data_IF_208560539508
#
_entry.id   IF_208560539508
#
_cell.length_a   1.000
_cell.length_b   1.000
_cell.length_c   1.000
_cell.angle_alpha   90.00
_cell.angle_beta   90.00
_cell.angle_gamma   90.00
#
_symmetry.space_group_name_H-M   'P 1'
#
loop_
_entity.id
_entity.type
_entity.pdbx_description
1 polymer ?
#
# COMPACT_ATOMS: atom_id res chain seq x y z
N UNK A 1 27.67 26.47 58.33
CA UNK A 1 27.47 24.64 58.70
C UNK A 1 26.16 24.74 57.90
N UNK A 2 26.57 23.77 56.52
CA UNK A 2 27.40 22.73 56.16
C UNK A 2 26.93 21.93 55.55
N UNK A 3 26.19 21.69 54.57
CA UNK A 3 26.32 20.57 53.60
C UNK A 3 25.33 18.79 53.51
N UNK A 4 25.19 18.11 52.97
CA UNK A 4 25.23 18.36 51.84
C UNK A 4 24.04 17.75 50.98
N UNK A 5 24.47 17.89 49.12
CA UNK A 5 24.11 17.15 48.12
C UNK A 5 23.08 16.19 47.49
N UNK A 6 23.05 16.43 46.41
CA UNK A 6 22.32 16.10 45.26
C UNK A 6 22.28 13.77 45.37
N UNK A 7 21.79 13.38 45.03
CA UNK A 7 21.42 12.48 44.10
C UNK A 7 20.96 12.04 42.88
N UNK A 8 20.91 12.78 41.89
CA UNK A 8 19.87 12.23 40.65
C UNK A 8 20.48 10.59 40.37
N UNK A 9 19.01 9.50 40.46
CA UNK A 9 19.12 8.30 39.74
C UNK A 9 17.91 7.78 39.77
N UNK A 10 17.79 7.50 37.81
CA UNK A 10 16.38 6.64 37.51
C UNK A 10 16.68 5.28 37.52
N UNK A 11 15.73 4.69 37.62
CA UNK A 11 15.33 3.47 37.09
C UNK A 11 13.96 2.49 37.43
N UNK A 12 12.73 2.62 36.22
CA UNK A 12 12.16 0.93 36.45
C UNK A 12 11.23 1.37 37.40
N UNK A 13 10.03 1.35 36.62
CA UNK A 13 9.04 0.44 36.81
C UNK A 13 8.19 0.15 35.51
N UNK A 14 7.95 -1.42 35.31
CA UNK A 14 7.90 -2.42 34.45
C UNK A 14 6.27 -2.16 34.11
N UNK A 15 5.81 -1.76 32.86
CA UNK A 15 4.45 -1.93 32.46
C UNK A 15 3.83 -3.13 32.51
N UNK A 16 4.52 -3.93 33.32
CA UNK A 16 3.91 -5.12 33.90
C UNK A 16 2.73 -5.25 35.01
N UNK A 17 2.82 -4.25 35.83
CA UNK A 17 1.98 -3.80 37.11
C UNK A 17 0.53 -3.34 36.88
N UNK A 18 0.44 -2.68 36.07
CA UNK A 18 -0.49 -1.83 35.51
C UNK A 18 -1.69 -2.57 36.21
N UNK A 19 -1.75 -4.24 35.09
CA UNK A 19 -2.84 -4.71 34.78
C UNK A 19 -3.09 -5.59 36.02
N UNK A 20 -2.50 -5.68 37.18
CA UNK A 20 -2.63 -6.57 38.10
C UNK A 20 -3.37 -5.68 39.14
N UNK A 21 -3.27 -4.37 39.62
CA UNK A 21 -3.92 -3.40 40.27
C UNK A 21 -5.23 -3.58 39.90
N UNK A 22 -5.76 -2.72 38.76
CA UNK A 22 -7.18 -2.66 38.56
C UNK A 22 -7.58 -3.81 38.26
N UNK A 23 -7.45 -5.42 38.94
CA UNK A 23 -8.34 -6.80 38.70
C UNK A 23 -9.08 -6.58 40.03
N UNK A 24 -7.99 -6.20 41.09
CA UNK A 24 -8.44 -6.06 42.81
C UNK A 24 -9.57 -5.43 42.87
N UNK A 25 -9.38 -4.29 42.69
CA UNK A 25 -10.26 -2.70 43.05
C UNK A 25 -11.68 -3.42 42.93
N UNK A 26 -12.09 -3.59 41.12
CA UNK A 26 -13.48 -3.65 40.93
C UNK A 26 -14.05 -4.88 41.25
N UNK A 27 -13.48 -6.63 41.98
CA UNK A 27 -14.16 -7.36 42.70
C UNK A 27 -14.39 -6.71 43.93
N UNK A 28 -13.88 -5.99 44.74
CA UNK A 28 -14.60 -5.62 45.98
C UNK A 28 -15.64 -4.99 45.56
N UNK A 29 -15.60 -4.09 44.81
CA UNK A 29 -17.06 -2.79 44.55
C UNK A 29 -18.30 -4.06 43.90
N UNK A 30 -18.37 -5.22 43.34
CA UNK A 30 -19.52 -5.55 43.15
C UNK A 30 -20.03 -6.02 44.17
N UNK A 31 -19.79 -6.70 45.11
CA UNK A 31 -20.34 -7.20 46.16
C UNK A 31 -20.67 -6.62 47.10
N UNK A 32 -20.44 -5.16 47.92
CA UNK A 32 -21.11 -4.67 48.48
C UNK A 32 -22.27 -3.38 47.66
N UNK A 33 -22.19 -3.47 46.92
CA UNK A 33 -23.76 -2.77 45.51
C UNK A 33 -24.73 -3.81 45.98
N UNK A 34 -24.56 -4.89 46.14
CA UNK A 34 -25.27 -6.17 46.03
C UNK A 34 -26.74 -6.12 46.62
N UNK A 35 -26.33 -5.68 47.87
CA UNK A 35 -26.93 -5.83 49.41
C UNK A 35 -28.26 -4.26 49.46
N UNK A 36 -28.39 -3.57 49.09
CA UNK A 36 -28.68 -2.02 49.23
C UNK A 36 -29.80 -1.88 48.10
N UNK A 37 -30.72 -2.33 48.15
CA UNK A 37 -32.25 -1.61 47.07
C UNK A 37 -32.70 -0.26 47.83
N UNK A 38 -32.38 0.27 47.08
CA UNK A 38 -32.59 2.08 47.25
C UNK A 38 -32.48 2.72 45.99
N UNK A 39 -33.26 3.25 45.44
CA UNK A 39 -33.18 4.23 44.18
C UNK A 39 -32.73 5.35 44.50
N UNK A 40 -31.32 5.65 44.80
CA UNK A 40 -30.79 7.16 44.89
C UNK A 40 -29.37 7.40 45.18
N UNK A 41 -28.49 6.15 44.38
CA UNK A 41 -26.91 6.50 44.86
C UNK A 41 -26.26 6.35 43.63
N UNK A 42 -26.94 6.27 41.99
CA UNK A 42 -25.65 6.50 41.28
C UNK A 42 -25.85 7.80 40.54
N UNK A 43 -25.73 8.80 41.82
CA UNK A 43 -25.26 10.52 41.16
C UNK A 43 -24.05 10.50 41.96
N UNK A 44 -23.37 9.90 43.03
CA UNK A 44 -22.51 10.13 43.74
C UNK A 44 -21.14 9.44 43.03
N UNK A 45 -21.08 8.80 42.87
CA UNK A 45 -19.84 7.79 42.33
C UNK A 45 -19.18 8.48 41.11
N UNK A 46 -20.37 9.13 39.96
CA UNK A 46 -19.57 9.83 38.89
C UNK A 46 -18.61 11.23 39.25
N UNK A 47 -18.34 11.62 40.61
CA UNK A 47 -18.13 12.84 41.03
C UNK A 47 -16.85 13.03 41.89
N UNK A 48 -15.92 11.41 42.06
CA UNK A 48 -14.70 11.48 42.75
C UNK A 48 -13.62 10.46 42.14
N UNK A 49 -13.16 10.77 40.56
CA UNK A 49 -12.08 10.68 40.25
C UNK A 49 -11.55 10.95 39.03
N UNK A 50 -11.71 12.12 38.91
CA UNK A 50 -11.34 13.06 37.82
C UNK A 50 -10.00 14.27 38.17
N UNK A 51 -10.01 14.30 39.31
CA UNK A 51 -9.29 15.67 39.70
C UNK A 51 -7.82 15.42 39.64
N UNK A 52 -6.94 14.56 39.11
CA UNK A 52 -5.54 14.51 39.21
C UNK A 52 -5.24 13.83 37.32
N UNK A 53 -6.30 13.63 36.68
CA UNK A 53 -5.68 13.73 35.31
C UNK A 53 -5.75 15.05 35.31
N UNK A 54 -4.66 15.70 34.18
CA UNK A 54 -4.38 16.80 33.51
C UNK A 54 -5.82 16.81 32.81
N UNK A 55 -6.88 17.29 32.95
CA UNK A 55 -8.15 17.43 31.68
C UNK A 55 -7.37 18.84 30.48
N UNK A 56 -7.23 18.03 29.64
CA UNK A 56 -7.10 18.88 28.44
C UNK A 56 -7.56 18.31 26.71
N UNK A 57 -7.96 16.47 26.77
CA UNK A 57 -7.78 16.16 25.44
C UNK A 57 -8.20 14.68 25.52
N UNK A 58 -9.08 14.30 26.45
CA UNK A 58 -9.81 13.15 25.98
C UNK A 58 -11.09 13.04 26.18
N UNK A 59 -11.93 12.99 24.97
CA UNK A 59 -13.15 12.36 24.91
C UNK A 59 -13.88 11.14 24.78
N UNK A 60 -14.34 10.80 25.75
CA UNK A 60 -14.80 9.12 25.62
C UNK A 60 -16.51 9.47 25.35
N UNK A 61 -16.58 9.26 24.03
CA UNK A 61 -18.24 9.40 23.63
C UNK A 61 -19.16 8.10 24.47
N UNK A 62 -19.94 8.64 24.89
CA UNK A 62 -21.31 7.61 25.05
C UNK A 62 -22.31 7.93 24.95
N UNK A 63 -22.80 7.71 23.49
CA UNK A 63 -23.83 7.49 22.65
C UNK A 63 -24.03 8.77 22.06
N UNK A 64 -23.59 9.64 21.94
CA UNK A 64 -23.75 10.73 20.60
C UNK A 64 -23.42 10.07 19.99
N UNK A 65 -23.96 10.17 18.59
CA UNK A 65 -22.69 9.66 17.16
C UNK A 65 -22.33 10.80 16.63
N UNK A 66 -21.88 11.72 16.91
CA UNK A 66 -21.06 12.72 16.62
C UNK A 66 -20.21 13.70 17.54
N UNK A 67 -19.09 13.56 17.29
CA UNK A 67 -18.18 14.94 17.72
C UNK A 67 -17.80 16.05 16.53
N UNK A 68 -17.61 17.57 16.84
CA UNK A 68 -16.70 18.55 16.24
C UNK A 68 -15.91 18.90 16.88
N UNK A 69 -14.55 18.91 16.82
CA UNK A 69 -13.87 19.70 17.48
C UNK A 69 -13.59 20.98 17.47
N UNK A 70 -13.21 21.43 19.27
CA UNK A 70 -13.23 23.10 19.20
C UNK A 70 -11.69 23.10 19.14
N UNK A 71 -11.38 24.48 18.22
CA UNK A 71 -9.98 24.79 17.91
C UNK A 71 -9.11 24.71 19.10
N UNK A 72 -7.82 24.65 18.87
CA UNK A 72 -6.83 24.91 20.12
C UNK A 72 -6.72 24.16 20.88
N UNK A 73 -6.63 22.61 20.25
CA UNK A 73 -6.22 21.43 21.87
C UNK A 73 -6.36 20.13 20.68
N UNK A 74 -4.98 19.36 20.63
CA UNK A 74 -5.13 18.15 20.37
C UNK A 74 -5.82 17.35 20.83
N UNK A 75 -6.84 17.16 20.38
CA UNK A 75 -8.23 15.96 20.60
C UNK A 75 -7.55 14.14 20.65
N UNK A 76 -8.34 14.08 21.66
CA UNK A 76 -8.26 12.10 21.68
C UNK A 76 -9.84 11.80 21.96
N UNK A 77 -10.51 11.28 21.09
CA UNK A 77 -11.76 11.08 20.37
C UNK A 77 -12.16 9.36 20.53
N UNK A 78 -12.90 8.71 21.32
CA UNK A 78 -13.22 7.57 20.74
C UNK A 78 -15.02 7.78 20.95
N UNK A 79 -15.17 6.83 19.90
CA UNK A 79 -17.07 6.83 19.26
C UNK A 79 -17.76 5.84 20.16
N UNK A 80 -16.83 4.07 20.31
CA UNK A 80 -17.13 3.45 21.03
C UNK A 80 -17.96 2.06 19.82
N UNK A 81 -19.30 2.02 19.99
CA UNK A 81 -20.46 1.54 19.39
C UNK A 81 -20.86 2.56 18.48
N UNK A 82 -21.91 1.63 17.36
CA UNK A 82 -22.87 2.25 16.63
C UNK A 82 -22.06 3.08 15.44
N UNK A 83 -22.82 3.65 14.57
CA UNK A 83 -22.29 4.38 13.42
C UNK A 83 -21.79 5.73 13.91
N UNK A 84 -20.49 6.17 14.37
CA UNK A 84 -20.01 7.64 14.51
C UNK A 84 -19.94 8.78 13.54
N UNK A 85 -19.87 9.95 13.95
CA UNK A 85 -19.43 11.00 13.02
C UNK A 85 -18.16 11.86 13.91
N UNK A 86 -16.60 11.83 13.43
CA UNK A 86 -15.73 12.36 14.61
C UNK A 86 -15.01 13.24 13.76
N UNK A 87 -15.11 14.47 14.16
CA UNK A 87 -14.40 15.82 13.44
C UNK A 87 -13.23 16.07 14.09
N UNK A 88 -11.77 16.42 13.71
CA UNK A 88 -10.80 17.18 14.32
C UNK A 88 -11.00 18.34 14.27
N UNK A 89 -9.78 19.22 14.56
CA UNK A 89 -9.27 20.69 14.24
C UNK A 89 -8.22 20.97 13.25
N UNK A 90 -7.75 21.83 13.95
CA UNK A 90 -6.18 22.39 12.66
C UNK A 90 -5.30 21.69 13.56
N UNK A 91 -5.60 21.01 14.57
CA UNK A 91 -4.38 20.76 14.83
C UNK A 91 -4.06 18.70 15.12
N UNK A 92 -2.77 17.95 15.21
CA UNK A 92 -2.87 16.98 15.03
C UNK A 92 -3.83 15.85 16.73
N UNK A 93 -4.47 15.75 15.95
CA UNK A 93 -6.06 14.53 16.56
C UNK A 93 -5.67 13.14 16.49
N UNK A 94 -6.41 12.52 17.22
CA UNK A 94 -6.44 10.74 17.31
C UNK A 94 -8.28 10.81 17.27
N UNK A 95 -8.44 9.93 16.28
CA UNK A 95 -10.06 9.55 16.22
C UNK A 95 -10.11 8.02 16.10
N UNK A 96 -10.79 7.59 16.88
CA UNK A 96 -11.39 6.10 16.93
C UNK A 96 -12.80 6.02 16.52
N UNK A 97 -12.97 5.24 15.50
CA UNK A 97 -14.43 4.90 15.22
C UNK A 97 -14.95 3.76 16.60
N UNK A 98 -14.75 2.43 16.37
CA UNK A 98 -14.70 1.55 17.21
C UNK A 98 -15.70 0.73 16.19
N UNK A 99 -16.81 0.27 16.42
CA UNK A 99 -17.70 -1.21 15.95
C UNK A 99 -19.48 -0.38 15.45
N UNK A 100 -19.17 -0.25 14.36
CA UNK A 100 -20.12 0.82 13.49
C UNK A 100 -19.44 0.90 11.98
N UNK A 101 -20.40 1.86 11.35
CA UNK A 101 -19.46 2.23 10.06
C UNK A 101 -19.69 3.90 10.18
N UNK A 102 -18.05 4.19 10.83
CA UNK A 102 -18.06 5.21 10.95
C UNK A 102 -17.40 6.24 10.14
N UNK A 103 -17.32 7.31 10.26
CA UNK A 103 -17.21 8.56 9.59
C UNK A 103 -15.93 9.63 10.65
N UNK A 104 -14.62 9.40 10.09
CA UNK A 104 -13.65 10.38 10.80
C UNK A 104 -13.27 11.07 10.02
N UNK A 105 -13.06 12.26 10.03
CA UNK A 105 -12.05 13.42 9.44
C UNK A 105 -11.01 14.42 10.62
N UNK A 106 -9.77 13.94 10.33
CA UNK A 106 -8.70 14.83 10.18
C UNK A 106 -8.72 16.39 10.67
N UNK A 107 -8.54 16.94 9.22
CA UNK A 107 -8.90 18.20 8.96
C UNK A 107 -7.71 19.01 8.80
N UNK A 108 -6.97 19.56 9.61
CA UNK A 108 -5.95 20.01 9.42
C UNK A 108 -4.86 19.74 10.68
N UNK A 109 -3.51 18.97 10.03
CA UNK A 109 -2.38 18.53 11.48
C UNK A 109 -1.97 17.62 11.09
N UNK A 110 -1.17 16.42 12.05
CA UNK A 110 -0.81 15.19 11.39
C UNK A 110 -1.71 14.36 12.48
N UNK A 111 -2.70 13.47 11.90
CA UNK A 111 -3.75 13.10 12.66
C UNK A 111 -3.47 11.95 12.76
N UNK A 112 -4.54 10.71 13.49
CA UNK A 112 -4.39 9.59 13.65
C UNK A 112 -5.73 9.06 13.39
N UNK A 113 -6.27 8.41 12.59
CA UNK A 113 -7.60 8.18 12.25
C UNK A 113 -7.70 6.22 12.32
N UNK A 114 -8.44 6.20 13.11
CA UNK A 114 -8.53 4.38 13.51
C UNK A 114 -10.45 4.25 13.00
N UNK A 115 -10.92 3.32 12.23
CA UNK A 115 -12.34 2.78 11.81
C UNK A 115 -12.46 1.85 13.41
N UNK A 116 -11.74 0.87 13.18
CA UNK A 116 -11.81 -0.49 13.36
C UNK A 116 -12.79 -1.65 13.01
N UNK A 117 -13.37 -1.59 13.27
CA UNK A 117 -15.00 -2.69 12.79
C UNK A 117 -15.93 -1.97 12.33
N UNK A 118 -16.08 -2.59 11.06
CA UNK A 118 -17.28 -2.08 10.36
C UNK A 118 -16.80 -1.40 8.79
N UNK A 119 -17.41 -0.57 7.94
CA UNK A 119 -17.66 -0.02 6.47
C UNK A 119 -17.40 1.70 7.24
N UNK A 120 -16.06 1.71 6.99
CA UNK A 120 -15.75 3.02 7.56
C UNK A 120 -15.54 3.85 6.60
N UNK A 121 -15.70 5.13 6.94
CA UNK A 121 -14.99 6.32 5.93
C UNK A 121 -14.22 7.49 6.86
N UNK A 122 -12.86 7.26 6.58
CA UNK A 122 -11.83 7.74 7.05
C UNK A 122 -10.85 9.10 6.02
N UNK A 123 -11.36 10.62 6.56
CA UNK A 123 -10.47 11.30 5.71
C UNK A 123 -9.35 12.12 6.46
N UNK A 124 -7.74 12.07 6.00
CA UNK A 124 -7.11 13.20 6.51
C UNK A 124 -7.45 14.32 6.00
N UNK A 125 -6.98 14.98 5.31
CA UNK A 125 -7.50 15.70 4.66
C UNK A 125 -5.92 16.95 4.56
N UNK A 126 -5.34 17.97 5.35
CA UNK A 126 -4.52 18.36 5.14
C UNK A 126 -3.16 17.97 6.59
N UNK A 127 -1.98 17.54 5.72
CA UNK A 127 -0.61 17.09 6.64
C UNK A 127 -0.69 15.82 6.55
N UNK A 128 0.70 15.39 6.90
CA UNK A 128 0.98 13.89 7.41
C UNK A 128 0.23 12.91 8.26
N UNK A 129 -0.70 12.27 7.60
CA UNK A 129 -1.71 11.42 8.37
C UNK A 129 -1.44 10.11 8.68
N UNK A 130 -2.26 8.94 9.34
CA UNK A 130 -1.93 7.86 9.82
C UNK A 130 -3.58 7.36 9.97
N UNK A 131 -3.86 6.74 8.81
CA UNK A 131 -5.37 5.93 8.34
C UNK A 131 -5.56 4.93 8.64
N UNK A 132 -6.16 3.90 9.59
CA UNK A 132 -6.31 2.76 9.81
C UNK A 132 -7.67 2.23 9.34
N UNK A 133 -8.36 1.61 8.38
CA UNK A 133 -9.36 1.38 8.39
C UNK A 133 -10.35 0.35 9.09
N UNK A 134 -9.55 -1.09 9.34
CA UNK A 134 -9.30 -2.16 10.14
C UNK A 134 -10.74 -3.30 9.39
N UNK A 135 -11.54 -3.66 10.01
CA UNK A 135 -12.19 -5.09 9.69
C UNK A 135 -13.09 -4.60 9.16
N UNK A 136 -14.04 -4.73 7.68
CA UNK A 136 -14.91 -4.26 7.18
C UNK A 136 -13.75 -3.97 5.47
N UNK A 137 -15.28 -2.92 4.76
CA UNK A 137 -15.00 -2.92 3.31
C UNK A 137 -14.40 -1.14 3.23
N UNK A 138 -13.42 -0.73 3.96
CA UNK A 138 -12.99 0.64 4.10
C UNK A 138 -12.81 1.46 3.14
N UNK A 139 -12.87 2.98 3.43
CA UNK A 139 -12.89 4.08 2.30
C UNK A 139 -12.04 4.99 3.19
N UNK A 140 -10.57 5.22 2.89
CA UNK A 140 -9.71 5.84 3.05
C UNK A 140 -8.83 6.85 2.23
N UNK A 141 -8.78 8.22 2.67
CA UNK A 141 -8.24 9.09 2.19
C UNK A 141 -7.35 9.93 2.29
N UNK A 142 -5.77 10.35 1.92
CA UNK A 142 -4.79 10.77 2.63
C UNK A 142 -5.19 12.29 2.50
N UNK A 143 -5.39 12.79 1.35
CA UNK A 143 -5.44 14.26 0.68
C UNK A 143 -3.94 14.74 0.58
N UNK A 144 -3.61 15.60 1.36
CA UNK A 144 -2.61 16.86 1.37
C UNK A 144 -1.45 16.57 2.19
N UNK A 145 -0.46 15.76 1.65
CA UNK A 145 0.76 15.90 2.88
C UNK A 145 1.15 14.12 2.65
N UNK A 146 2.24 13.88 3.71
CA UNK A 146 2.95 12.01 2.95
C UNK A 146 2.46 11.45 4.05
N UNK A 147 1.27 10.86 3.97
CA UNK A 147 0.38 10.10 4.59
C UNK A 147 0.73 8.40 4.48
N UNK A 148 -0.10 7.58 5.74
CA UNK A 148 0.41 6.28 5.97
C UNK A 148 -1.05 6.21 5.71
N UNK A 149 -1.74 5.49 5.13
CA UNK A 149 -2.95 4.45 4.48
C UNK A 149 -2.81 2.80 5.09
N UNK A 150 -3.64 2.21 6.13
CA UNK A 150 -3.92 1.30 6.00
C UNK A 150 -5.25 0.50 6.04
N UNK A 151 -5.84 -0.32 4.56
CA UNK A 151 -6.70 -0.98 4.82
C UNK A 151 -7.66 -1.79 5.94
N UNK A 152 -6.88 -3.21 6.06
CA UNK A 152 -6.91 -4.15 7.26
C UNK A 152 -7.61 -5.27 6.58
N UNK A 153 -8.27 -6.14 7.07
CA UNK A 153 -9.47 -7.10 6.35
C UNK A 153 -10.62 -6.55 5.79
N UNK A 154 -10.84 -6.75 4.53
CA UNK A 154 -12.02 -6.11 3.76
C UNK A 154 -11.47 -6.06 2.64
N UNK A 155 -12.92 -5.37 1.52
CA UNK A 155 -12.06 -4.84 0.09
C UNK A 155 -12.32 -3.26 -0.26
N UNK A 156 -10.86 -2.84 0.23
CA UNK A 156 -10.92 -1.80 -0.03
C UNK A 156 -10.35 -0.79 -0.74
N UNK A 157 -10.70 0.36 -0.52
CA UNK A 157 -10.16 1.75 -1.45
C UNK A 157 -9.84 2.96 -0.48
N UNK A 158 -8.15 2.80 -1.05
CA UNK A 158 -7.50 3.64 -0.35
C UNK A 158 -6.68 4.53 -1.36
N UNK A 159 -6.59 5.79 -0.66
CA UNK A 159 -6.43 7.12 -1.73
C UNK A 159 -5.44 8.06 -1.54
N UNK A 160 -4.48 8.17 -1.53
CA UNK A 160 -2.96 9.20 -1.62
C UNK A 160 -3.46 10.76 -1.19
N UNK A 161 -3.80 10.80 -2.63
CA UNK A 161 -3.57 12.36 -3.15
C UNK A 161 -2.14 13.21 -3.94
N UNK A 162 -2.26 14.02 -2.97
CA UNK A 162 -0.59 14.69 -3.28
C UNK A 162 0.07 14.60 -1.86
N UNK A 163 1.76 13.77 -2.32
CA UNK A 163 2.88 13.81 -1.31
C UNK A 163 3.22 12.23 -1.61
N UNK A 164 4.54 12.08 -0.91
CA UNK A 164 4.62 10.39 -0.76
C UNK A 164 4.21 9.55 -0.10
N UNK A 165 2.94 8.96 -0.22
CA UNK A 165 2.26 7.98 0.06
C UNK A 165 2.70 6.49 0.51
N UNK A 166 2.36 6.33 1.51
CA UNK A 166 2.51 4.77 2.16
C UNK A 166 1.11 3.83 2.25
N UNK A 167 0.43 3.04 1.11
CA UNK A 167 -0.74 2.50 0.79
C UNK A 167 -0.66 1.41 0.98
N UNK A 168 -1.40 0.25 1.92
CA UNK A 168 -1.38 -1.44 1.96
C UNK A 168 -2.81 -1.61 2.36
N UNK A 169 -3.28 -2.51 1.29
CA UNK A 169 -4.74 -3.10 1.54
C UNK A 169 -4.55 -4.27 2.60
N UNK A 170 -3.59 -5.17 2.20
CA UNK A 170 -3.62 -6.09 3.95
C UNK A 170 -4.69 -7.65 3.28
N UNK A 171 -5.77 -7.42 3.16
CA UNK A 171 -6.17 -8.77 3.09
C UNK A 171 -7.85 -8.18 2.25
N UNK A 172 -7.86 -8.93 0.81
CA UNK A 172 -9.34 -7.74 0.10
C UNK A 172 -9.03 -8.03 -0.90
N UNK A 173 -9.84 -7.86 -1.70
CA UNK A 173 -9.58 -7.40 -3.25
C UNK A 173 -9.37 -5.89 -3.01
N UNK A 174 -8.40 -5.17 -3.23
CA UNK A 174 -8.09 -4.01 -2.53
C UNK A 174 -8.34 -3.05 -3.85
N UNK A 175 -8.36 -1.50 -3.90
CA UNK A 175 -8.11 -0.48 -4.77
C UNK A 175 -7.19 0.77 -4.25
N UNK A 176 -5.93 0.99 -4.74
CA UNK A 176 -4.54 1.04 -3.97
C UNK A 176 -5.21 2.54 -5.21
N UNK A 177 -4.95 4.04 -4.65
CA UNK A 177 -4.44 4.99 -5.65
C UNK A 177 -3.35 5.89 -5.41
N UNK A 178 -2.17 6.23 -5.73
CA UNK A 178 -1.58 6.84 -5.16
C UNK A 178 -1.12 8.33 -5.45
N UNK A 179 -1.94 8.97 -6.79
CA UNK A 179 -1.85 10.04 -7.58
C UNK A 179 -0.37 10.82 -7.66
N UNK A 180 -0.38 11.97 -7.28
CA UNK A 180 1.18 12.56 -7.18
C UNK A 180 2.03 12.63 -6.11
N UNK A 181 2.98 12.29 -6.40
CA UNK A 181 4.29 12.22 -5.49
C UNK A 181 5.11 11.00 -5.58
N UNK A 182 5.71 10.34 -4.97
CA UNK A 182 7.08 9.31 -5.15
C UNK A 182 6.02 8.23 -4.42
N UNK A 183 4.97 7.29 -4.85
CA UNK A 183 4.39 6.74 -3.64
C UNK A 183 4.78 5.19 -3.77
N UNK A 184 4.25 4.44 -2.49
CA UNK A 184 4.89 3.02 -2.01
C UNK A 184 3.51 2.39 -2.09
N UNK A 185 2.81 1.44 -2.91
CA UNK A 185 1.78 0.96 -2.50
C UNK A 185 1.94 -1.10 -3.10
N UNK A 186 1.08 -0.92 -2.07
CA UNK A 186 1.04 -2.71 -1.84
C UNK A 186 -0.24 -3.36 -1.56
N UNK A 187 -0.25 -4.25 -2.08
CA UNK A 187 -1.77 -5.29 -2.43
C UNK A 187 -2.07 -5.94 -1.06
N UNK A 188 -0.94 -7.08 -0.82
CA UNK A 188 -0.47 -7.64 -0.02
C UNK A 188 -1.72 -8.99 -0.29
N UNK A 189 -2.42 -9.71 -0.02
CA UNK A 189 -3.48 -10.95 -0.52
C UNK A 189 -4.67 -10.53 -0.74
N UNK A 190 -5.13 -10.93 -2.51
CA UNK A 190 -6.01 -10.74 -2.96
C UNK A 190 -5.68 -10.62 -4.41
N UNK A 191 -6.92 -10.29 -4.89
CA UNK A 191 -6.51 -9.44 -6.21
C UNK A 191 -6.99 -8.10 -6.46
N UNK A 192 -5.69 -7.52 -6.36
CA UNK A 192 -5.70 -6.12 -6.10
C UNK A 192 -6.04 -5.27 -7.33
N UNK A 193 -5.87 -3.69 -6.97
CA UNK A 193 -6.10 -2.53 -8.37
C UNK A 193 -4.93 -1.61 -7.87
N UNK A 194 -3.79 -1.88 -8.36
CA UNK A 194 -2.80 -0.70 -7.85
C UNK A 194 -2.30 0.10 -9.11
N UNK A 195 -2.51 1.66 -8.56
CA UNK A 195 -2.33 2.70 -9.66
C UNK A 195 -1.07 3.72 -8.84
N UNK A 196 -0.39 4.16 -9.15
CA UNK A 196 1.02 5.10 -8.70
C UNK A 196 0.22 6.40 -9.03
N UNK A 197 0.38 6.63 -10.43
CA UNK A 197 0.07 8.09 -10.90
C UNK A 197 1.41 9.10 -11.60
N UNK A 198 1.77 10.05 -11.08
CA UNK A 198 2.78 11.10 -11.06
C UNK A 198 3.76 10.90 -10.53
N UNK A 199 5.14 10.51 -10.62
CA UNK A 199 6.34 10.15 -9.56
C UNK A 199 6.64 9.03 -10.12
N UNK A 200 8.18 8.99 -9.31
CA UNK A 200 8.78 7.52 -9.36
C UNK A 200 7.86 6.57 -8.06
N UNK A 201 7.14 5.66 -8.49
CA UNK A 201 6.22 4.90 -7.81
C UNK A 201 6.76 3.50 -7.60
N UNK A 202 6.38 2.79 -6.53
CA UNK A 202 6.72 1.20 -5.89
C UNK A 202 5.49 0.52 -5.91
N UNK A 203 5.03 -0.13 -6.53
CA UNK A 203 3.81 -0.76 -6.80
C UNK A 203 4.13 -2.36 -6.67
N UNK A 204 3.78 -3.06 -5.34
CA UNK A 204 3.94 -3.94 -4.92
C UNK A 204 2.18 -4.71 -4.83
N UNK A 205 2.02 -5.85 -6.07
CA UNK A 205 0.73 -6.96 -5.66
C UNK A 205 0.97 -7.60 -4.72
N UNK A 206 1.83 -8.85 -4.75
CA UNK A 206 2.14 -9.98 -3.40
C UNK A 206 1.29 -11.16 -3.99
N UNK A 207 0.23 -10.91 -3.23
CA UNK A 207 -0.67 -12.91 -3.41
C UNK A 207 -1.85 -12.46 -3.82
N UNK A 208 -2.14 -13.07 -5.06
CA UNK A 208 -3.30 -13.16 -6.07
C UNK A 208 -3.25 -12.72 -7.53
N UNK A 209 -4.24 -12.22 -8.12
CA UNK A 209 -4.26 -11.65 -9.88
C UNK A 209 -4.08 -10.41 -10.15
N UNK A 210 -3.13 -9.61 -9.69
CA UNK A 210 -2.91 -7.92 -9.38
C UNK A 210 -3.25 -7.37 -10.99
N UNK A 211 -3.71 -6.52 -10.56
CA UNK A 211 -3.38 -5.29 -12.08
C UNK A 211 -2.46 -3.86 -11.10
N UNK A 212 -1.68 -3.66 -11.78
CA UNK A 212 -0.93 -2.61 -11.38
C UNK A 212 -0.41 -1.72 -12.56
N UNK A 213 -0.64 -0.36 -12.43
CA UNK A 213 -0.24 0.54 -13.42
C UNK A 213 0.83 1.44 -12.41
N UNK A 214 1.78 1.90 -13.21
CA UNK A 214 3.08 2.99 -12.62
C UNK A 214 2.74 4.18 -13.20
N UNK A 215 2.18 4.77 -14.41
CA UNK A 215 1.86 6.14 -14.66
C UNK A 215 2.80 6.80 -15.19
N UNK A 216 2.92 7.69 -15.01
CA UNK A 216 4.20 9.00 -15.14
C UNK A 216 5.33 8.94 -13.88
N UNK A 217 6.70 8.73 -14.84
CA UNK A 217 7.53 8.66 -13.90
C UNK A 217 8.86 7.46 -13.98
N UNK A 218 9.80 6.96 -13.27
CA UNK A 218 10.34 5.98 -13.20
C UNK A 218 10.01 4.96 -12.03
N UNK A 219 9.13 4.28 -12.92
CA UNK A 219 8.63 3.24 -11.77
C UNK A 219 8.83 1.93 -11.48
N UNK A 220 8.68 1.46 -9.90
CA UNK A 220 8.31 -0.10 -9.97
C UNK A 220 7.96 -0.77 -9.35
N UNK A 221 7.25 -1.82 -10.34
CA UNK A 221 5.95 -2.62 -10.42
C UNK A 221 6.58 -4.40 -10.19
N UNK A 222 5.87 -4.45 -8.96
CA UNK A 222 6.66 -6.17 -8.94
C UNK A 222 4.63 -7.02 -8.89
N UNK A 223 4.66 -7.89 -9.49
CA UNK A 223 3.48 -8.90 -9.34
C UNK A 223 3.65 -9.59 -8.06
N UNK A 224 4.56 -10.39 -8.15
CA UNK A 224 4.80 -11.74 -7.52
C UNK A 224 4.22 -12.99 -7.47
N UNK A 225 3.01 -13.44 -7.22
CA UNK A 225 2.68 -14.39 -7.14
C UNK A 225 0.88 -14.52 -7.13
N UNK A 226 0.83 -15.07 -8.76
CA UNK A 226 -0.19 -15.16 -9.62
C UNK A 226 -0.22 -14.64 -10.77
N UNK A 227 -1.22 -14.34 -11.93
CA UNK A 227 -1.37 -14.04 -13.29
C UNK A 227 -1.51 -12.53 -12.98
N UNK A 228 -0.59 -11.62 -13.04
CA UNK A 228 -0.80 -10.08 -12.82
C UNK A 228 -0.61 -9.55 -14.58
N UNK A 229 -1.30 -8.22 -14.34
CA UNK A 229 -1.05 -7.32 -15.15
C UNK A 229 -0.24 -6.46 -14.95
N UNK A 230 0.76 -5.87 -15.50
CA UNK A 230 1.95 -4.26 -15.25
C UNK A 230 1.78 -3.73 -16.21
N UNK A 231 1.49 -2.60 -16.15
CA UNK A 231 1.84 -1.24 -17.12
C UNK A 231 2.79 -0.35 -16.42
N UNK A 232 3.63 0.08 -17.03
CA UNK A 232 4.90 1.50 -16.68
C UNK A 232 4.27 2.01 -16.96
N UNK A 233 3.87 2.45 -18.53
CA UNK A 233 3.02 3.43 -19.05
C UNK A 233 4.38 5.06 -20.09
N UNK A 234 5.13 5.65 -18.59
CA UNK A 234 5.61 6.58 -19.35
C UNK A 234 7.00 6.49 -18.20
N UNK A 235 7.95 6.43 -18.97
CA UNK A 235 9.14 6.58 -17.92
C UNK A 235 10.16 5.57 -18.61
N UNK A 236 11.20 5.45 -17.55
CA UNK A 236 12.20 4.11 -17.73
C UNK A 236 11.62 3.72 -16.95
N UNK A 237 10.74 2.16 -16.81
CA UNK A 237 9.93 1.28 -15.93
C UNK A 237 10.81 0.10 -15.52
N UNK A 238 10.38 -0.52 -14.25
CA UNK A 238 11.26 -2.01 -13.96
C UNK A 238 9.55 -2.43 -13.44
N UNK A 239 9.71 -3.92 -14.44
CA UNK A 239 8.37 -4.19 -14.74
C UNK A 239 8.59 -5.87 -14.13
N UNK A 240 8.51 -6.91 -12.88
CA UNK A 240 8.16 -8.01 -12.44
C UNK A 240 7.39 -8.57 -12.14
N UNK A 241 6.61 -9.61 -13.78
CA UNK A 241 5.18 -10.29 -13.24
C UNK A 241 5.71 -11.65 -11.64
N UNK A 242 6.83 -12.26 -11.74
CA UNK A 242 6.80 -13.41 -10.32
C UNK A 242 6.70 -14.87 -10.81
N UNK A 243 5.88 -15.04 -10.21
CA UNK A 243 5.26 -16.67 -10.14
C UNK A 243 4.02 -16.88 -11.24
N UNK A 244 3.60 -16.97 -12.29
CA UNK A 244 2.52 -17.52 -12.88
C UNK A 244 2.29 -17.15 -14.51
N UNK A 245 1.15 -16.94 -14.85
CA UNK A 245 1.41 -15.96 -16.14
C UNK A 245 1.22 -14.73 -16.60
N UNK A 246 2.16 -14.11 -16.33
CA UNK A 246 2.18 -12.60 -16.36
C UNK A 246 1.46 -11.99 -17.91
N UNK A 247 1.20 -10.35 -17.40
CA UNK A 247 1.26 -10.14 -18.57
C UNK A 247 2.11 -8.14 -18.37
N UNK A 248 2.98 -8.11 -19.01
CA UNK A 248 3.73 -6.90 -19.03
C UNK A 248 4.01 -5.79 -19.97
N UNK A 249 3.29 -4.64 -19.90
CA UNK A 249 3.65 -3.66 -20.69
C UNK A 249 4.61 -2.39 -20.12
N UNK A 250 5.56 -2.24 -21.11
CA UNK A 250 6.55 -1.38 -20.77
C UNK A 250 5.97 -0.11 -21.16
N UNK A 251 5.63 0.51 -22.13
CA UNK A 251 5.23 1.82 -22.30
C UNK A 251 6.27 2.83 -23.11
N UNK A 252 6.58 3.77 -22.60
CA UNK A 252 7.37 4.59 -23.57
C UNK A 252 8.38 5.07 -22.67
N UNK A 253 9.72 5.18 -23.05
CA UNK A 253 10.88 4.98 -22.44
C UNK A 253 11.46 4.10 -22.19
N UNK A 254 12.53 3.51 -21.90
CA UNK A 254 13.52 2.57 -21.94
C UNK A 254 13.35 1.63 -20.38
N UNK A 255 12.56 0.64 -20.71
CA UNK A 255 11.89 -0.40 -19.60
C UNK A 255 12.86 -1.62 -19.72
N UNK A 256 12.46 -2.22 -18.35
CA UNK A 256 13.01 -3.36 -18.13
C UNK A 256 11.98 -4.47 -18.20
N UNK A 257 11.34 -5.59 -18.42
CA UNK A 257 10.42 -6.64 -18.42
C UNK A 257 11.10 -7.38 -17.78
N UNK A 258 10.76 -8.36 -16.78
CA UNK A 258 11.09 -9.61 -16.37
C UNK A 258 9.58 -10.27 -15.87
N UNK A 259 9.35 -11.44 -17.12
CA UNK A 259 8.04 -12.67 -16.07
C UNK A 259 8.36 -13.05 -15.08
N UNK A 260 9.29 -14.00 -15.04
CA UNK A 260 9.88 -14.67 -14.28
C UNK A 260 9.20 -15.73 -14.35
N UNK A 261 8.67 -16.67 -13.32
CA UNK A 261 8.11 -18.52 -14.26
C UNK A 261 7.07 -18.59 -14.35
N UNK A 262 6.82 -18.99 -15.33
CA UNK A 262 5.52 -19.01 -16.06
C UNK A 262 4.69 -19.33 -17.69
N UNK A 263 3.83 -18.26 -18.15
CA UNK A 263 3.70 -18.16 -19.83
C UNK A 263 3.27 -16.78 -19.24
N UNK A 264 4.39 -16.05 -19.79
CA UNK A 264 4.79 -14.36 -20.01
C UNK A 264 4.40 -14.19 -21.09
N UNK A 265 3.56 -12.99 -21.08
CA UNK A 265 3.25 -11.80 -22.15
C UNK A 265 4.01 -10.23 -22.18
N UNK A 266 4.86 -10.39 -22.93
CA UNK A 266 5.77 -9.14 -22.56
C UNK A 266 6.06 -7.90 -23.94
N UNK A 267 5.60 -6.69 -23.65
CA UNK A 267 5.67 -5.91 -25.08
C UNK A 267 6.09 -4.52 -24.29
N UNK A 268 6.19 -3.92 -25.17
CA UNK A 268 6.73 -2.74 -24.75
C UNK A 268 5.67 -1.37 -25.60
N UNK A 269 5.22 -1.58 -26.28
CA UNK A 269 4.27 -0.71 -27.19
C UNK A 269 4.97 0.98 -27.55
N UNK A 270 5.67 0.67 -27.65
CA UNK A 270 6.49 1.90 -27.96
C UNK A 270 7.89 1.85 -29.00
N UNK A 271 7.65 2.74 -30.36
CA UNK A 271 8.68 2.88 -31.24
C UNK A 271 9.69 3.57 -31.42
N UNK A 272 10.86 3.93 -30.30
CA UNK A 272 11.65 4.60 -30.44
C UNK A 272 12.94 4.31 -29.17
N UNK A 273 12.78 2.97 -28.36
CA UNK A 273 13.31 2.79 -27.01
C UNK A 273 14.43 2.18 -26.52
N UNK A 274 14.89 1.25 -26.28
CA UNK A 274 15.85 0.71 -26.07
C UNK A 274 15.66 -0.52 -24.73
N UNK A 275 13.98 -1.02 -24.46
CA UNK A 275 13.85 -1.96 -23.43
C UNK A 275 14.63 -3.23 -23.36
N UNK A 276 14.82 -3.68 -22.37
CA UNK A 276 15.46 -4.59 -21.86
C UNK A 276 14.51 -6.16 -21.47
N UNK A 277 14.20 -6.87 -21.93
CA UNK A 277 13.69 -8.20 -21.53
C UNK A 277 14.29 -8.73 -20.82
N UNK A 278 14.15 -9.16 -20.07
CA UNK A 278 15.31 -10.31 -19.01
C UNK A 278 14.24 -11.47 -19.13
N UNK A 279 14.74 -12.66 -19.18
CA UNK A 279 14.42 -13.88 -19.28
C UNK A 279 15.38 -14.78 -18.17
N UNK A 280 14.61 -14.87 -16.77
CA UNK A 280 15.12 -15.42 -15.41
C UNK A 280 14.39 -17.20 -15.33
N UNK A 281 14.57 -17.93 -15.88
CA UNK A 281 13.80 -19.29 -15.78
C UNK A 281 14.38 -20.02 -14.25
N UNK A 282 14.34 -19.03 -13.53
CA UNK A 282 15.67 -20.02 -12.02
C UNK A 282 13.96 -20.30 -11.43
N UNK A 283 12.70 -20.49 -11.57
CA UNK A 283 11.92 -20.85 -10.95
C UNK A 283 11.62 -22.24 -11.28
N UNK A 284 11.34 -23.07 -10.33
CA UNK A 284 11.16 -24.75 -10.51
C UNK A 284 10.13 -25.53 -11.70
N UNK A 285 9.54 -24.30 -12.36
CA UNK A 285 8.93 -24.86 -13.61
C UNK A 285 9.34 -23.67 -14.69
N UNK A 286 9.27 -24.96 -15.83
CA UNK A 286 9.48 -24.44 -17.58
C UNK A 286 8.68 -23.18 -18.01
N UNK A 287 9.17 -22.07 -17.49
CA UNK A 287 8.95 -20.60 -18.14
C UNK A 287 8.78 -20.74 -19.67
N UNK A 288 7.83 -19.56 -20.35
CA UNK A 288 8.40 -19.61 -21.49
C UNK A 288 7.66 -18.17 -21.67
N UNK A 289 8.43 -17.47 -21.98
CA UNK A 289 7.96 -15.95 -22.69
C UNK A 289 7.55 -15.87 -24.03
N UNK A 290 6.46 -14.79 -24.35
CA UNK A 290 5.95 -14.37 -25.27
C UNK A 290 6.52 -13.04 -25.27
N UNK A 291 7.62 -12.37 -26.33
CA UNK A 291 7.55 -11.04 -26.56
C UNK A 291 6.94 -10.28 -27.83
N UNK A 292 6.30 -9.57 -27.73
CA UNK A 292 5.43 -9.34 -28.51
C UNK A 292 5.97 -8.14 -29.49
N UNK A 293 6.57 -7.25 -29.17
CA UNK A 293 6.90 -6.05 -29.18
C UNK A 293 8.61 -6.28 -30.74
N UNK A 294 7.83 -5.81 -31.63
CA UNK A 294 9.20 -5.61 -33.16
C UNK A 294 8.47 -4.19 -33.78
N UNK A 295 8.58 -3.18 -33.29
CA UNK A 295 8.19 -1.88 -33.80
C UNK A 295 9.54 -1.39 -34.55
N UNK A 296 9.08 -1.59 -36.09
CA UNK A 296 10.03 -1.44 -37.02
C UNK A 296 10.52 0.09 -37.31
N UNK A 297 11.45 1.09 -36.64
CA UNK A 297 11.13 2.43 -37.53
C UNK A 297 11.89 1.90 -38.67
N UNK A 298 11.70 2.71 -39.75
CA UNK A 298 12.50 3.34 -41.02
C UNK A 298 12.51 4.51 -40.74
N UNK A 299 13.75 4.35 -40.84
CA UNK A 299 14.87 6.13 -40.89
C UNK A 299 15.42 6.05 -42.45
N UNK A 300 15.44 7.04 -43.15
CA UNK A 300 16.43 7.55 -44.52
C UNK A 300 17.60 7.36 -44.19
N UNK A 301 18.17 5.68 -44.64
CA UNK A 301 19.46 5.97 -44.51
C UNK A 301 20.01 4.86 -43.97
N UNK A 302 19.50 4.76 -42.40
CA UNK A 302 19.89 3.78 -41.55
C UNK A 302 19.34 2.39 -41.94
N UNK A 303 20.04 1.74 -41.46
CA UNK A 303 19.17 0.09 -41.42
C UNK A 303 17.95 -0.23 -40.18
N UNK A 304 16.62 -0.86 -41.25
CA UNK A 304 15.66 -0.86 -40.62
C UNK A 304 15.70 -2.25 -39.22
N UNK A 305 15.88 -1.87 -38.10
CA UNK A 305 16.14 -2.52 -36.66
C UNK A 305 15.12 -1.47 -35.85
N UNK A 306 13.99 -2.30 -35.04
CA UNK A 306 13.92 -2.23 -33.58
C UNK A 306 14.99 -2.76 -32.71
N UNK A 307 15.72 -2.65 -31.65
CA UNK A 307 16.60 -3.01 -31.29
C UNK A 307 15.99 -3.49 -29.78
N UNK A 308 15.99 -4.98 -29.59
CA UNK A 308 15.37 -5.19 -27.81
C UNK A 308 16.61 -6.02 -27.99
N UNK A 309 16.86 -5.61 -26.51
CA UNK A 309 18.17 -6.06 -26.12
C UNK A 309 17.27 -7.31 -24.82
N UNK A 310 18.19 -8.19 -25.01
CA UNK A 310 17.72 -9.60 -24.33
C UNK A 310 18.65 -10.38 -23.43
N UNK A 311 18.06 -10.07 -22.15
CA UNK A 311 19.36 -10.44 -21.09
C UNK A 311 18.65 -11.98 -20.46
N UNK A 312 19.62 -13.00 -21.00
CA UNK A 312 19.51 -14.53 -20.80
C UNK A 312 20.36 -15.05 -19.65
N UNK A 313 19.36 -14.83 -18.85
CA UNK A 313 20.28 -15.78 -16.96
C UNK A 313 20.35 -16.80 -17.12
N UNK A 314 19.39 -17.81 -17.56
CA UNK A 314 19.78 -18.87 -17.78
C UNK A 314 19.55 -19.79 -19.37
N UNK A 315 20.72 -20.17 -20.14
CA UNK A 315 20.62 -20.01 -21.32
C UNK A 315 19.91 -22.18 -21.50
N UNK A 316 19.57 -23.32 -20.31
CA UNK A 316 19.15 -24.44 -20.12
C UNK A 316 17.81 -24.68 -20.76
N UNK A 317 16.77 -23.57 -20.78
CA UNK A 317 15.49 -23.90 -20.93
C UNK A 317 14.61 -22.52 -21.66
N UNK A 318 15.76 -22.10 -22.61
CA UNK A 318 15.02 -20.75 -23.30
C UNK A 318 14.39 -21.25 -24.53
N UNK A 319 12.89 -21.02 -24.39
CA UNK A 319 12.16 -20.75 -25.28
C UNK A 319 11.59 -19.73 -26.15
N UNK A 320 12.03 -19.08 -26.64
CA UNK A 320 11.82 -17.93 -27.68
C UNK A 320 10.98 -18.21 -28.65
N UNK A 321 9.32 -17.60 -28.54
CA UNK A 321 8.34 -17.20 -29.56
C UNK A 321 8.50 -15.83 -30.20
N UNK A 322 9.03 -15.12 -31.17
CA UNK A 322 9.19 -14.18 -31.86
C UNK A 322 7.53 -14.07 -32.81
N UNK A 323 6.91 -12.97 -32.61
CA UNK A 323 5.68 -12.86 -33.70
C UNK A 323 5.61 -11.51 -34.35
N UNK A 324 6.64 -11.61 -35.46
CA UNK A 324 6.67 -10.53 -36.45
C UNK A 324 8.07 -9.86 -36.13
N UNK A 325 8.42 -9.16 -37.74
CA UNK A 325 9.45 -8.20 -37.76
C UNK A 325 10.39 -8.88 -37.81
N UNK A 326 11.69 -8.59 -38.43
CA UNK A 326 13.11 -8.41 -38.42
C UNK A 326 13.67 -8.27 -36.84
N UNK A 327 14.71 -9.36 -36.31
CA UNK A 327 14.88 -8.79 -34.83
C UNK A 327 16.18 -9.24 -34.88
N UNK A 328 17.01 -8.32 -34.32
CA UNK A 328 18.75 -8.63 -33.89
C UNK A 328 18.69 -9.07 -32.41
N UNK A 329 18.69 -9.78 -32.36
CA UNK A 329 19.23 -10.24 -30.57
C UNK A 329 20.77 -10.40 -30.26
N UNK A 330 20.99 -9.49 -29.46
CA UNK A 330 22.50 -9.54 -28.68
C UNK A 330 22.52 -9.57 -27.05
N UNK A 331 23.79 -10.39 -26.98
CA UNK A 331 24.19 -10.63 -25.15
C UNK A 331 24.03 -9.22 -25.14
N UNK A 332 24.05 -8.69 -23.74
CA UNK A 332 24.70 -7.53 -22.85
C UNK A 332 25.89 -7.35 -23.00
N UNK A 333 26.99 -8.56 -23.40
CA UNK A 333 28.70 -7.94 -24.10
C UNK A 333 28.16 -7.16 -25.50
N UNK A 334 27.07 -7.54 -25.84
CA UNK A 334 26.81 -7.14 -27.65
C UNK A 334 27.22 -7.95 -28.78
N UNK A 335 27.40 -9.64 -28.03
CA UNK A 335 27.68 -10.36 -28.73
C UNK A 335 26.50 -11.25 -29.40
N UNK A 336 26.29 -11.11 -30.72
CA UNK A 336 25.39 -11.29 -31.73
C UNK A 336 24.61 -12.81 -31.46
N UNK A 337 23.59 -13.06 -31.04
CA UNK A 337 23.04 -14.54 -30.09
C UNK A 337 22.29 -14.57 -31.60
N UNK A 338 21.33 -13.93 -32.10
CA UNK A 338 20.83 -14.60 -33.30
C UNK A 338 20.26 -13.22 -33.80
N UNK A 339 20.20 -13.88 -35.43
CA UNK A 339 19.48 -12.94 -36.23
C UNK A 339 18.14 -13.74 -37.06
N UNK A 340 16.80 -12.81 -36.67
CA UNK A 340 15.65 -13.72 -36.84
C UNK A 340 15.59 -12.89 -38.16
N UNK A 341 15.58 -13.42 -39.35
CA UNK A 341 15.17 -12.86 -40.52
C UNK A 341 14.02 -13.06 -41.03
N UNK A 342 12.99 -12.97 -41.78
CA UNK A 342 11.85 -13.43 -42.64
C UNK A 342 11.00 -14.43 -42.05
N UNK A 343 10.61 -14.20 -40.79
CA UNK A 343 9.86 -14.98 -40.20
C UNK A 343 8.67 -15.29 -40.79
N UNK A 344 8.35 -16.00 -41.82
CA UNK A 344 6.75 -16.42 -42.12
C UNK A 344 6.35 -17.41 -41.44
N UNK A 345 5.46 -17.09 -40.45
CA UNK A 345 4.48 -17.91 -39.34
C UNK A 345 4.24 -19.33 -40.12
N UNK A 346 5.08 -20.08 -39.52
CA UNK A 346 4.87 -21.99 -39.38
C UNK A 346 5.25 -22.86 -38.64
N UNK A 347 7.04 -22.32 -38.26
CA UNK A 347 7.53 -23.75 -37.34
C UNK A 347 8.71 -22.80 -36.99
N UNK A 348 9.05 -22.81 -35.51
CA UNK A 348 10.55 -22.82 -35.49
C UNK A 348 10.75 -23.54 -33.60
N UNK A 349 11.90 -24.41 -33.87
CA UNK A 349 12.53 -24.90 -32.76
C UNK A 349 13.54 -24.00 -32.68
N UNK A 350 14.54 -23.40 -31.50
CA UNK A 350 15.72 -23.47 -31.05
C UNK A 350 16.19 -25.35 -30.57
N UNK A 351 17.51 -25.14 -31.18
CA UNK A 351 18.29 -26.26 -31.06
C UNK A 351 19.39 -26.53 -29.74
#
# INVERSE_FOLDING_TARGET
>A
MGTPDNVQLASLINNSQIGIFWKLKLSKISTELFKKKTVAAISIIHHFFLEDIKMGSIILDNADNSFDGSPGINWIVYGNRGDDTLSGDDLNDTLLGGNGADILRGEEGNDLLEGNEGNDFLRGNQGNDTLQGGYGDDRLWGDLGNDSVLGGPGDDTLIGYNGNDLLEGINGNDLLEGNEGDDFLRGNHGNDTLQGGNGDDRLWGDLGNDSIQGGTGDDTLIGYNGNDTLKGFKGNDKLRGGEGNDLLEGGNGDDTLNGGGGYDTLTSNSVLDRDIFVIDDNYLGAGFAIITDFDVISFPGESEYDKIDVQVLDPNNLNLTFVGGDTRITTQTGDLLAIVENVNLTNFYLI
#
